data_IF_084447033273
#
_entry.id   IF_084447033273
#
_cell.length_a   1.000
_cell.length_b   1.000
_cell.length_c   1.000
_cell.angle_alpha   90.00
_cell.angle_beta   90.00
_cell.angle_gamma   90.00
#
_symmetry.space_group_name_H-M   'P 1'
#
loop_
_entity.id
_entity.type
_entity.pdbx_description
1 polymer ?
#
# COMPACT_ATOMS: atom_id res chain seq x y z
N UNK A 1 28.45 37.28 -3.54
CA UNK A 1 29.09 36.47 -4.91
C UNK A 1 29.81 35.21 -5.05
N UNK A 2 30.85 35.51 -3.65
CA UNK A 2 31.70 34.24 -3.50
C UNK A 2 31.04 33.14 -2.74
N UNK A 3 29.79 33.30 -2.05
CA UNK A 3 29.48 32.84 -0.83
C UNK A 3 28.13 32.20 -1.71
N UNK A 4 27.70 32.20 -3.06
CA UNK A 4 26.65 31.88 -3.12
C UNK A 4 27.12 30.93 -4.53
N UNK A 5 28.67 30.73 -5.14
CA UNK A 5 29.75 30.05 -5.55
C UNK A 5 30.00 29.21 -4.73
N UNK A 6 30.40 29.06 -3.52
CA UNK A 6 30.62 27.83 -2.77
C UNK A 6 29.37 27.12 -2.22
N UNK A 7 28.46 27.47 -1.93
CA UNK A 7 27.14 26.82 -1.91
C UNK A 7 27.50 25.91 -3.23
N UNK A 8 26.85 26.21 -4.12
CA UNK A 8 26.80 25.98 -5.20
C UNK A 8 27.67 24.82 -6.15
N UNK A 9 28.86 25.11 -5.47
CA UNK A 9 30.35 23.88 -5.79
C UNK A 9 29.93 22.44 -4.55
N UNK A 10 29.83 23.04 -3.16
CA UNK A 10 29.42 22.05 -1.90
C UNK A 10 28.37 21.13 -2.08
N UNK A 11 27.48 21.92 -2.74
CA UNK A 11 26.01 20.74 -3.65
C UNK A 11 26.28 20.20 -4.45
N UNK A 12 27.19 20.36 -5.54
CA UNK A 12 26.92 19.81 -6.54
C UNK A 12 28.30 18.27 -6.61
N UNK A 13 29.25 18.44 -4.94
CA UNK A 13 30.17 17.20 -4.74
C UNK A 13 29.27 16.48 -3.70
N UNK A 14 28.53 16.88 -2.79
CA UNK A 14 27.67 15.98 -1.87
C UNK A 14 26.82 15.21 -2.63
N UNK A 15 26.20 15.67 -3.93
CA UNK A 15 25.57 14.80 -5.03
C UNK A 15 26.24 13.69 -5.59
N UNK A 16 27.33 14.10 -6.28
CA UNK A 16 28.49 13.18 -6.67
C UNK A 16 28.87 12.33 -5.57
N UNK A 17 29.11 12.30 -4.03
CA UNK A 17 29.36 11.15 -3.48
C UNK A 17 28.35 10.45 -3.49
N UNK A 18 27.08 11.09 -3.15
CA UNK A 18 25.72 9.88 -3.41
C UNK A 18 25.59 9.17 -4.40
N UNK A 19 25.69 9.91 -5.53
CA UNK A 19 26.27 9.17 -7.37
C UNK A 19 26.49 8.25 -7.11
N UNK A 20 28.20 8.73 -6.13
CA UNK A 20 28.83 7.52 -6.11
C UNK A 20 29.26 5.88 -5.61
N UNK A 21 28.63 6.69 -4.63
CA UNK A 21 28.08 5.84 -3.33
C UNK A 21 27.14 4.64 -3.98
N UNK A 22 26.03 4.98 -5.14
CA UNK A 22 25.02 4.14 -5.79
C UNK A 22 25.32 3.90 -6.77
N UNK A 23 26.62 3.89 -7.61
CA UNK A 23 27.46 3.34 -8.32
C UNK A 23 27.99 1.67 -7.97
N UNK A 24 28.60 1.82 -6.30
CA UNK A 24 29.59 1.41 -6.54
C UNK A 24 28.69 -0.47 -5.69
N UNK A 25 27.18 0.04 -5.78
CA UNK A 25 26.54 -1.06 -5.79
C UNK A 25 26.15 -1.73 -6.77
N UNK A 26 26.57 -3.39 -6.82
CA UNK A 26 26.01 -3.93 -7.99
C UNK A 26 24.27 -4.06 -8.56
N UNK A 27 24.40 -2.97 -9.35
CA UNK A 27 22.90 -2.66 -9.57
C UNK A 27 22.07 -3.90 -10.43
N UNK A 28 22.65 -4.84 -10.65
CA UNK A 28 22.16 -6.13 -11.17
C UNK A 28 21.84 -7.24 -10.30
N UNK A 29 22.61 -7.12 -9.09
CA UNK A 29 22.31 -8.06 -7.94
C UNK A 29 21.03 -7.59 -7.28
N UNK A 30 21.42 -6.01 -6.70
CA UNK A 30 20.40 -5.52 -5.93
C UNK A 30 19.13 -5.37 -6.68
N UNK A 31 18.85 -5.07 -8.18
CA UNK A 31 17.48 -5.19 -8.47
C UNK A 31 17.09 -6.41 -8.64
N UNK A 32 17.30 -7.70 -8.58
CA UNK A 32 17.00 -8.94 -8.69
C UNK A 32 16.50 -9.40 -7.05
N UNK A 33 17.46 -8.86 -6.25
CA UNK A 33 16.77 -8.81 -4.90
C UNK A 33 15.57 -8.26 -4.53
N UNK A 34 15.54 -6.91 -4.65
CA UNK A 34 14.67 -6.06 -4.92
C UNK A 34 13.12 -6.66 -5.42
N UNK A 35 13.44 -7.12 -6.85
CA UNK A 35 12.28 -8.16 -7.00
C UNK A 35 11.51 -8.97 -6.42
N UNK A 36 12.47 -9.95 -6.01
CA UNK A 36 12.28 -11.03 -5.03
C UNK A 36 11.31 -10.29 -4.06
N UNK A 37 12.01 -9.60 -3.34
CA UNK A 37 10.97 -8.91 -1.65
C UNK A 37 9.94 -8.12 -2.31
N UNK A 38 10.19 -7.71 -3.55
CA UNK A 38 8.80 -7.14 -4.00
C UNK A 38 7.42 -7.90 -4.19
N UNK A 39 8.23 -9.10 -4.92
CA UNK A 39 7.00 -10.27 -5.12
C UNK A 39 6.53 -10.78 -3.89
N UNK A 40 7.18 -11.36 -3.26
CA UNK A 40 6.99 -12.04 -1.84
C UNK A 40 6.00 -11.06 -1.09
N UNK A 41 6.40 -9.67 -0.50
CA UNK A 41 5.92 -8.55 0.10
C UNK A 41 3.83 -8.78 -1.04
N UNK A 42 4.28 -8.43 -1.94
CA UNK A 42 2.97 -8.53 -2.94
C UNK A 42 1.66 -9.80 -2.77
N UNK A 43 2.57 -10.85 -2.72
CA UNK A 43 1.70 -12.05 -2.87
C UNK A 43 1.25 -12.10 -1.25
N UNK A 44 1.95 -11.79 -0.12
CA UNK A 44 1.69 -11.45 1.24
C UNK A 44 0.69 -10.58 1.64
N UNK A 45 0.78 -9.50 0.70
CA UNK A 45 -1.09 -8.89 0.78
C UNK A 45 -1.91 -9.41 0.31
N UNK A 46 -1.67 -10.05 -1.21
CA UNK A 46 -2.46 -10.27 -1.62
C UNK A 46 -3.20 -11.56 -0.74
N UNK A 47 -2.31 -12.18 -0.16
CA UNK A 47 -2.70 -13.25 0.42
C UNK A 47 -3.30 -12.94 1.97
N UNK A 48 -3.41 -11.97 2.64
CA UNK A 48 -3.88 -11.64 3.49
C UNK A 48 -5.25 -10.28 3.37
N UNK A 49 -5.39 -9.95 2.18
CA UNK A 49 -6.41 -9.22 2.01
C UNK A 49 -7.34 -10.98 1.20
N UNK A 50 -7.13 -11.13 0.72
CA UNK A 50 -7.75 -12.80 0.31
C UNK A 50 -8.32 -13.04 1.57
N UNK A 51 -7.76 -13.54 2.33
CA UNK A 51 -8.03 -14.04 3.59
C UNK A 51 -9.31 -13.28 4.70
N UNK A 52 -8.94 -12.28 4.59
CA UNK A 52 -9.74 -11.10 5.36
C UNK A 52 -11.48 -11.11 4.54
N UNK A 53 -10.84 -11.23 3.54
CA UNK A 53 -12.58 -11.31 2.59
C UNK A 53 -13.22 -12.46 2.78
N UNK A 54 -12.69 -14.18 2.79
CA UNK A 54 -13.21 -15.42 3.09
C UNK A 54 -13.33 -15.26 4.32
N UNK A 55 -13.20 -14.93 5.54
CA UNK A 55 -13.21 -14.43 7.02
C UNK A 55 -13.69 -13.52 6.81
N UNK A 56 -14.38 -12.83 6.84
CA UNK A 56 -14.69 -11.54 7.01
C UNK A 56 -14.65 -11.02 8.65
N UNK A 57 -13.93 -10.45 9.47
CA UNK A 57 -14.17 -9.35 10.71
C UNK A 57 -15.73 -9.68 11.29
N UNK A 58 -15.69 -9.96 12.53
CA UNK A 58 -16.88 -10.30 12.91
C UNK A 58 -17.41 -11.99 12.54
N UNK A 59 -17.23 -12.70 11.73
CA UNK A 59 -17.64 -14.01 11.29
C UNK A 59 -18.60 -13.66 10.47
N UNK A 60 -19.30 -15.38 10.43
CA UNK A 60 -20.67 -14.90 9.29
C UNK A 60 -21.69 -15.12 10.12
N UNK A 61 -22.56 -14.63 9.60
CA UNK A 61 -23.88 -14.98 10.33
C UNK A 61 -24.27 -16.64 9.87
N UNK A 62 -24.53 -17.04 11.28
CA UNK A 62 -24.67 -18.43 11.63
C UNK A 62 -25.70 -19.04 10.92
N UNK A 63 -26.28 -20.21 10.88
CA UNK A 63 -27.36 -21.02 10.26
C UNK A 63 -27.83 -21.38 12.07
N UNK A 64 -29.25 -20.59 11.78
CA UNK A 64 -30.10 -21.00 12.65
C UNK A 64 -30.77 -22.54 13.12
N UNK A 65 -31.21 -22.84 13.91
CA UNK A 65 -31.38 -24.48 14.18
C UNK A 65 -32.96 -24.82 13.17
N UNK A 66 -33.24 -26.00 12.80
CA UNK A 66 -33.59 -26.51 11.69
C UNK A 66 -35.23 -26.62 12.40
N UNK A 67 -36.00 -25.90 12.68
CA UNK A 67 -37.37 -26.63 13.41
C UNK A 67 -38.39 -27.37 13.37
N UNK A 68 -38.26 -27.51 11.76
CA UNK A 68 -38.83 -27.87 11.04
C UNK A 68 -38.73 -27.89 9.22
N UNK A 69 -39.10 -28.77 8.66
CA UNK A 69 -38.80 -28.75 6.85
C UNK A 69 -38.54 -27.53 6.61
N UNK A 70 -38.13 -26.52 7.15
CA UNK A 70 -37.32 -25.13 6.57
C UNK A 70 -36.13 -25.68 5.82
N UNK A 71 -35.88 -25.53 5.07
CA UNK A 71 -34.54 -25.47 3.58
C UNK A 71 -33.66 -24.10 4.81
N UNK A 72 -32.46 -24.32 4.13
CA UNK A 72 -31.20 -23.54 4.49
C UNK A 72 -31.90 -21.90 3.70
N UNK A 73 -32.63 -22.12 2.68
CA UNK A 73 -33.22 -20.90 1.71
C UNK A 73 -33.97 -20.18 2.45
N UNK A 74 -34.86 -20.80 3.49
CA UNK A 74 -36.30 -20.03 3.80
C UNK A 74 -36.02 -19.65 4.76
N UNK A 75 -34.52 -19.64 5.79
CA UNK A 75 -34.08 -18.60 6.58
C UNK A 75 -33.58 -17.32 6.18
N UNK A 76 -33.17 -17.71 4.68
CA UNK A 76 -32.53 -15.73 4.01
C UNK A 76 -34.29 -15.03 3.61
N UNK A 77 -35.60 -15.54 4.08
CA UNK A 77 -36.34 -14.22 3.78
C UNK A 77 -37.05 -13.22 4.81
N UNK A 78 -35.39 -13.02 5.67
CA UNK A 78 -36.03 -11.74 6.85
C UNK A 78 -34.73 -10.45 6.17
N UNK A 79 -34.35 -11.18 5.08
CA UNK A 79 -32.84 -10.29 4.92
C UNK A 79 -31.42 -10.84 5.11
N UNK A 80 -31.52 -11.18 5.70
CA UNK A 80 -30.25 -11.81 6.42
C UNK A 80 -29.83 -13.41 6.45
N UNK A 81 -29.38 -13.75 5.33
CA UNK A 81 -28.76 -14.87 4.83
C UNK A 81 -27.60 -16.16 5.66
N UNK A 82 -27.60 -17.05 6.27
CA UNK A 82 -26.15 -17.70 6.68
C UNK A 82 -25.60 -17.36 5.98
N UNK A 83 -23.79 -17.31 6.33
CA UNK A 83 -22.77 -16.97 5.53
C UNK A 83 -22.32 -15.66 4.82
N UNK A 84 -23.55 -14.83 5.41
CA UNK A 84 -23.80 -12.88 5.27
C UNK A 84 -22.20 -12.73 6.10
N UNK A 85 -21.29 -11.30 6.29
CA UNK A 85 -20.83 -11.04 6.78
C UNK A 85 -21.87 -10.46 8.15
N UNK A 86 -21.55 -10.68 9.56
CA UNK A 86 -22.29 -10.67 10.36
C UNK A 86 -21.89 -8.78 11.02
N UNK A 87 -20.36 -8.03 10.24
CA UNK A 87 -20.24 -7.00 10.51
C UNK A 87 -20.96 -6.26 9.10
N UNK A 88 -21.39 -6.79 7.96
CA UNK A 88 -22.00 -5.80 7.06
C UNK A 88 -23.63 -5.94 7.68
N UNK A 89 -23.83 -7.07 8.11
CA UNK A 89 -25.60 -6.16 8.43
C UNK A 89 -25.29 -4.86 9.96
N UNK A 90 -24.47 -5.75 10.82
CA UNK A 90 -24.09 -4.72 11.81
C UNK A 90 -23.61 -2.96 11.42
N UNK A 91 -22.55 -3.06 10.77
CA UNK A 91 -21.65 -1.90 10.07
C UNK A 91 -21.72 -1.81 8.85
N UNK A 92 -23.01 -1.20 8.20
CA UNK A 92 -22.86 -2.06 6.86
C UNK A 92 -21.77 -0.91 6.27
N UNK A 93 -21.85 0.90 6.35
CA UNK A 93 -21.05 2.07 6.05
C UNK A 93 -19.49 1.38 6.35
N UNK A 94 -18.85 0.90 7.24
CA UNK A 94 -17.73 0.75 7.88
C UNK A 94 -17.36 -0.52 6.84
N UNK A 95 -18.24 -1.75 6.77
CA UNK A 95 -17.93 -2.95 5.92
C UNK A 95 -18.11 -2.55 4.63
N UNK A 96 -18.40 -1.75 4.35
CA UNK A 96 -18.17 -1.59 2.85
C UNK A 96 -16.67 -0.76 2.51
N UNK A 97 -16.52 0.28 3.54
CA UNK A 97 -15.49 0.94 3.26
C UNK A 97 -14.38 -0.23 3.56
N UNK A 98 -14.50 -1.19 4.44
CA UNK A 98 -13.61 -2.04 4.54
C UNK A 98 -13.35 -2.84 3.44
N UNK A 99 -14.17 -3.25 2.45
CA UNK A 99 -14.41 -4.34 1.55
C UNK A 99 -13.22 -3.09 0.18
N UNK A 100 -13.74 -2.05 -0.08
CA UNK A 100 -13.39 -1.36 -0.74
C UNK A 100 -12.07 -1.36 -0.15
N UNK A 101 -11.52 -0.80 0.38
CA UNK A 101 -9.95 -0.81 1.00
C UNK A 101 -9.45 -2.06 0.53
N UNK A 102 -9.26 -2.97 1.22
CA UNK A 102 -9.22 -4.44 0.84
C UNK A 102 -8.78 -4.64 -0.45
N UNK A 103 -10.02 -4.56 -1.34
CA UNK A 103 -10.07 -5.22 -2.44
C UNK A 103 -9.12 -4.27 -3.30
N UNK A 104 -9.03 -2.87 -3.28
CA UNK A 104 -8.22 -2.33 -3.97
C UNK A 104 -6.39 -2.60 -3.29
N UNK A 105 -6.61 -2.99 -1.88
CA UNK A 105 -5.09 -3.81 -2.30
C UNK A 105 -4.87 -4.87 -2.48
N UNK A 106 -5.67 -6.03 -2.75
CA UNK A 106 -5.88 -6.96 -3.81
C UNK A 106 -5.57 -7.10 -4.89
N UNK A 107 -6.35 -6.30 -5.42
CA UNK A 107 -5.92 -6.12 -7.22
C UNK A 107 -4.78 -5.17 -7.21
N UNK A 108 -4.29 -4.00 -6.89
CA UNK A 108 -3.05 -3.93 -6.38
C UNK A 108 -1.75 -4.26 -6.53
N UNK A 109 -1.59 -5.98 -5.95
CA UNK A 109 -0.59 -6.78 -5.01
C UNK A 109 -0.83 -7.41 -6.52
N UNK A 110 -1.86 -7.91 -6.87
CA UNK A 110 -2.20 -8.96 -7.95
C UNK A 110 -1.39 -8.26 -9.19
N UNK A 111 -1.20 -7.21 -9.80
CA UNK A 111 -0.74 -6.17 -10.59
C UNK A 111 0.43 -5.56 -10.54
N UNK A 112 0.99 -5.70 -9.61
CA UNK A 112 2.80 -5.86 -8.91
C UNK A 112 3.04 -6.62 -9.46
N UNK A 113 2.42 -8.24 -8.67
CA UNK A 113 2.69 -9.46 -8.53
C UNK A 113 3.18 -9.72 -10.62
N UNK A 114 2.21 -9.71 -11.34
CA UNK A 114 2.30 -9.80 -12.68
C UNK A 114 3.02 -8.72 -13.47
N UNK A 115 3.54 -7.62 -12.92
CA UNK A 115 4.11 -6.78 -13.35
C UNK A 115 5.53 -7.48 -12.88
N UNK A 116 6.14 -7.97 -11.83
CA UNK A 116 7.33 -8.48 -11.63
C UNK A 116 7.14 -9.45 -12.19
N UNK A 117 6.36 -11.01 -12.36
CA UNK A 117 6.55 -12.25 -12.87
C UNK A 117 6.44 -12.13 -14.69
N UNK A 118 6.40 -11.17 -15.19
CA UNK A 118 6.12 -10.64 -16.53
C UNK A 118 7.61 -10.59 -17.06
N UNK A 119 8.78 -10.59 -16.19
CA UNK A 119 10.28 -10.49 -16.42
C UNK A 119 10.05 -8.74 -17.17
N UNK A 120 9.57 -7.89 -16.78
CA UNK A 120 9.54 -6.50 -17.24
C UNK A 120 11.26 -5.82 -16.55
N UNK A 121 12.28 -5.61 -17.35
CA UNK A 121 13.46 -5.09 -16.63
C UNK A 121 13.12 -3.64 -15.78
N UNK A 122 13.50 -4.32 -14.13
CA UNK A 122 12.99 -3.58 -13.41
C UNK A 122 14.42 -2.31 -13.18
N UNK A 123 15.52 -2.40 -14.50
CA UNK A 123 16.60 -1.42 -14.61
C UNK A 123 16.05 -0.34 -15.42
N UNK A 124 14.78 -0.51 -16.43
CA UNK A 124 13.85 1.03 -16.50
C UNK A 124 13.36 1.63 -15.84
N UNK A 125 13.53 2.55 -15.81
CA UNK A 125 13.01 3.60 -14.42
C UNK A 125 11.47 3.61 -14.43
N UNK A 126 10.86 3.29 -15.50
CA UNK A 126 9.46 3.28 -15.70
C UNK A 126 8.96 2.35 -14.99
N UNK A 127 9.41 1.36 -15.05
CA UNK A 127 8.80 0.00 -14.67
C UNK A 127 9.24 -0.07 -12.98
N UNK A 128 10.14 0.36 -12.41
CA UNK A 128 10.55 0.69 -11.29
C UNK A 128 9.67 1.79 -10.41
N UNK A 129 9.40 2.88 -11.15
CA UNK A 129 8.19 3.89 -10.75
C UNK A 129 6.72 3.36 -10.50
N UNK A 130 6.80 2.64 -11.56
CA UNK A 130 5.13 1.65 -11.65
C UNK A 130 5.03 0.99 -10.34
N UNK A 131 6.17 -0.22 -9.93
CA UNK A 131 5.90 -0.79 -9.17
C UNK A 131 6.30 -0.15 -7.39
N UNK A 132 6.71 0.98 -7.75
CA UNK A 132 6.95 2.00 -6.48
C UNK A 132 5.36 2.65 -6.30
N UNK A 133 4.84 2.84 -7.22
CA UNK A 133 3.82 3.74 -6.83
C UNK A 133 2.57 2.55 -6.88
N UNK A 134 2.70 0.69 -7.29
CA UNK A 134 1.82 0.39 -6.64
C UNK A 134 1.87 -0.35 -5.64
N UNK A 135 3.13 -0.35 -4.85
CA UNK A 135 3.32 -0.36 -3.88
C UNK A 135 2.66 0.53 -2.46
N UNK A 136 3.15 1.84 -3.09
CA UNK A 136 2.37 2.81 -2.12
C UNK A 136 0.77 2.70 -2.01
N UNK A 137 0.33 2.55 -3.19
CA UNK A 137 -1.00 2.21 -3.09
C UNK A 137 -1.49 0.43 -2.11
N UNK A 138 -0.86 -0.32 -2.27
CA UNK A 138 -0.76 -1.87 -1.33
C UNK A 138 -0.94 -1.48 0.09
N UNK A 139 -0.02 -0.56 0.31
CA UNK A 139 0.70 -0.03 1.74
C UNK A 139 -0.17 0.59 2.33
N UNK A 140 -0.67 1.69 1.29
CA UNK A 140 -1.81 2.94 1.62
C UNK A 140 -3.30 1.82 2.10
N UNK A 141 -3.43 1.43 1.10
CA UNK A 141 -4.90 0.91 1.24
C UNK A 141 -5.07 -0.31 2.23
N UNK A 142 -3.66 -0.96 2.40
CA UNK A 142 -3.88 -1.96 3.73
C UNK A 142 -3.90 -1.48 4.95
N UNK A 143 -3.49 0.03 5.08
CA UNK A 143 -3.53 0.87 6.63
C UNK A 143 -5.24 1.10 6.64
N UNK A 144 -5.92 1.58 5.81
CA UNK A 144 -6.55 1.90 5.50
C UNK A 144 -7.84 1.02 6.14
N UNK A 145 -7.74 -0.11 5.38
CA UNK A 145 -8.48 -1.65 6.02
C UNK A 145 -8.22 -1.75 7.15
N UNK A 146 -7.34 -1.50 7.64
CA UNK A 146 -6.58 -2.12 9.21
C UNK A 146 -7.55 -1.08 10.11
N UNK A 147 -7.93 0.18 9.76
CA UNK A 147 -8.42 1.12 10.31
C UNK A 147 -9.74 0.94 10.77
N UNK A 148 -10.48 0.75 9.22
CA UNK A 148 -11.98 0.00 9.31
C UNK A 148 -11.95 -1.15 9.91
N UNK A 149 -11.20 -2.21 9.40
CA UNK A 149 -11.43 -3.18 10.34
C UNK A 149 -11.26 -2.84 11.92
N UNK A 150 -10.13 -1.97 12.65
CA UNK A 150 -10.41 -1.55 14.14
C UNK A 150 -11.60 -0.85 14.54
N UNK A 151 -12.14 0.09 13.44
CA UNK A 151 -13.19 0.66 13.69
C UNK A 151 -14.33 -0.60 14.57
N UNK A 152 -14.69 -1.01 13.52
CA UNK A 152 -15.32 -1.77 13.38
C UNK A 152 -15.60 -3.01 14.39
N UNK A 153 -14.05 -3.32 14.98
CA UNK A 153 -13.94 -4.85 15.86
C UNK A 153 -14.48 -4.12 17.34
N UNK A 154 -14.09 -2.75 17.70
CA UNK A 154 -14.58 -1.83 18.80
C UNK A 154 -15.62 -1.45 19.40
N UNK A 155 -16.53 -1.45 20.56
CA UNK A 155 -17.72 -1.11 20.83
C UNK A 155 -17.32 0.12 21.49
N UNK A 156 -18.53 0.67 21.75
CA UNK A 156 -18.94 2.05 21.39
C UNK A 156 -18.23 3.08 22.62
N UNK A 157 -18.72 2.34 23.81
CA UNK A 157 -18.09 2.86 24.90
C UNK A 157 -16.52 3.19 25.28
N UNK A 158 -15.56 2.56 23.82
CA UNK A 158 -14.44 3.25 23.27
C UNK A 158 -14.65 4.16 22.64
N UNK A 159 -15.08 4.97 22.03
CA UNK A 159 -15.12 6.10 20.65
C UNK A 159 -14.17 7.10 21.21
N UNK A 160 -14.07 7.57 22.18
CA UNK A 160 -13.08 8.24 22.22
C UNK A 160 -11.44 8.33 21.89
N UNK A 161 -11.01 7.19 22.91
CA UNK A 161 -9.97 6.01 22.92
C UNK A 161 -10.04 5.62 21.38
N UNK A 162 -10.34 5.49 20.44
CA UNK A 162 -10.58 4.98 18.98
C UNK A 162 -10.01 6.00 18.30
N UNK A 163 -10.79 7.11 18.34
CA UNK A 163 -10.43 8.21 17.72
C UNK A 163 -8.86 9.07 17.67
N UNK A 164 -8.86 8.96 18.74
CA UNK A 164 -7.18 9.62 18.98
C UNK A 164 -6.58 8.47 18.74
N UNK A 165 -6.51 7.14 19.03
CA UNK A 165 -5.13 6.03 18.16
C UNK A 165 -5.38 6.07 16.57
N UNK A 166 -6.71 6.02 16.30
CA UNK A 166 -7.16 6.41 14.86
C UNK A 166 -6.16 7.79 14.20
N UNK A 167 -6.48 8.53 14.86
CA UNK A 167 -6.01 10.06 14.56
C UNK A 167 -4.14 10.11 14.46
N UNK A 168 -4.05 9.33 15.20
CA UNK A 168 -2.09 8.89 15.56
C UNK A 168 -1.61 8.34 14.39
N UNK A 169 -2.82 7.11 14.55
CA UNK A 169 -2.09 6.22 13.01
C UNK A 169 -1.78 6.97 11.60
N UNK A 170 -3.22 7.89 11.25
CA UNK A 170 -3.19 8.42 10.12
C UNK A 170 -2.08 9.71 10.14
N UNK A 171 -1.62 10.66 11.44
CA UNK A 171 -0.72 11.49 10.96
C UNK A 171 0.96 10.72 10.58
N UNK A 172 0.98 9.69 11.51
CA UNK A 172 2.01 8.74 11.06
C UNK A 172 2.21 8.53 9.89
N UNK A 173 1.02 7.90 9.25
CA UNK A 173 0.85 7.27 8.15
C UNK A 173 1.12 8.57 7.08
N UNK A 174 0.60 9.68 6.98
CA UNK A 174 0.86 10.91 6.13
C UNK A 174 2.65 11.40 5.87
N UNK A 175 2.98 11.54 7.51
CA UNK A 175 4.36 11.58 7.87
C UNK A 175 5.21 10.53 6.87
N UNK A 176 4.75 9.48 6.92
CA UNK A 176 5.23 8.06 5.72
C UNK A 176 5.47 8.32 4.35
N UNK A 177 4.18 8.75 4.36
CA UNK A 177 3.95 9.05 2.64
C UNK A 177 4.58 10.31 2.30
N UNK A 178 4.46 11.28 3.00
CA UNK A 178 5.29 12.63 2.55
C UNK A 178 6.96 12.80 2.43
N UNK A 179 7.33 11.64 2.88
CA UNK A 179 8.69 10.92 3.14
C UNK A 179 9.15 10.42 1.96
N UNK A 180 8.17 9.16 1.84
CA UNK A 180 8.62 8.55 0.33
C UNK A 180 8.50 9.47 -0.34
N UNK A 181 7.33 10.01 -0.47
CA UNK A 181 6.72 10.74 -1.67
C UNK A 181 7.96 11.80 -1.97
N UNK A 182 8.44 12.72 -1.04
CA UNK A 182 9.97 13.46 -1.16
C UNK A 182 11.09 12.96 -1.95
N UNK A 183 11.23 11.81 -0.83
CA UNK A 183 12.69 11.22 -1.62
C UNK A 183 12.71 11.19 -3.33
N UNK A 184 11.73 10.10 -3.42
CA UNK A 184 11.37 9.81 -4.99
C UNK A 184 11.23 11.00 -5.38
N UNK A 185 10.62 11.96 -5.25
CA UNK A 185 10.37 13.47 -5.86
C UNK A 185 11.87 13.76 -6.12
N UNK A 186 12.31 14.08 -5.27
CA UNK A 186 13.84 14.47 -5.18
C UNK A 186 14.90 13.08 -5.80
N UNK A 187 14.69 12.41 -5.94
CA UNK A 187 15.40 11.35 -7.25
C UNK A 187 15.54 11.93 -8.57
N UNK A 188 13.95 11.71 -8.93
CA UNK A 188 13.50 12.20 -10.03
C UNK A 188 14.26 13.75 -10.60
N UNK A 189 13.86 14.46 -9.77
CA UNK A 189 14.81 15.96 -9.39
C UNK A 189 15.96 16.25 -9.90
N UNK A 190 16.90 15.40 -9.05
CA UNK A 190 18.57 15.56 -9.09
C UNK A 190 18.25 14.81 -10.42
N UNK A 191 17.89 14.06 -11.35
CA UNK A 191 18.05 13.19 -12.48
C UNK A 191 17.72 14.00 -13.62
N UNK A 192 16.59 14.97 -13.39
CA UNK A 192 16.35 15.65 -14.66
C UNK A 192 17.14 16.95 -14.37
N UNK A 193 18.31 17.44 -12.98
CA UNK A 193 19.02 18.33 -13.03
C UNK A 193 20.13 18.01 -13.72
N UNK A 194 20.59 16.77 -13.59
CA UNK A 194 21.80 16.22 -14.22
C UNK A 194 21.84 15.77 -15.85
N UNK A 195 20.61 15.37 -16.18
CA UNK A 195 20.30 15.15 -17.60
C UNK A 195 20.46 16.72 -18.21
N UNK A 196 19.69 17.39 -17.78
CA UNK A 196 19.55 19.01 -18.29
C UNK A 196 20.90 19.78 -18.52
N UNK A 197 21.85 19.83 -17.04
CA UNK A 197 23.04 19.70 -17.20
C UNK A 197 24.31 19.21 -18.25
N UNK A 198 24.23 18.07 -18.30
CA UNK A 198 24.77 17.22 -19.48
C UNK A 198 24.25 17.41 -21.13
N UNK A 199 22.96 17.86 -21.32
CA UNK A 199 22.26 18.39 -22.14
C UNK A 199 23.20 19.29 -22.58
N UNK A 200 23.34 20.20 -21.54
CA UNK A 200 23.70 22.08 -21.89
C UNK A 200 25.59 21.90 -21.77
N UNK A 201 26.17 21.05 -22.12
CA UNK A 201 27.42 20.61 -22.20
C UNK A 201 28.02 20.14 -23.73
N UNK A 202 27.07 19.32 -23.97
CA UNK A 202 27.15 19.04 -25.74
C UNK A 202 26.60 19.87 -26.53
N UNK A 203 25.77 21.13 -26.39
CA UNK A 203 26.32 21.99 -27.12
C UNK A 203 26.95 22.89 -26.92
#
# INVERSE_FOLDING_TARGET
MEEEESESKGWKDCVKSVGKWMSHMDKDKWLMDMRGLLCVMATVMATTTFQSATNPPGGVWPTLPITNEESVKDQCRHGVCPGYSVLAVVEQDEYERFLIYNTTCFISSLAVCLLLVSGFPLNHRFFTWLCSIGMCIIITSLTFTYLSAASMNTPDNLWKEKYFMLGIVIFVWIGLLGLVTFVLSLRLFVWIVTKCIDKRKRN
#
